data_IF_610084290579
#
_entry.id   IF_610084290579
#
_cell.length_a   1.000
_cell.length_b   1.000
_cell.length_c   1.000
_cell.angle_alpha   90.00
_cell.angle_beta   90.00
_cell.angle_gamma   90.00
#
_symmetry.space_group_name_H-M   'P 1'
#
loop_
_entity.id
_entity.type
_entity.pdbx_description
1 polymer ?
#
# COMPACT_ATOMS: atom_id res chain seq x y z
N UNK A 1 -21.86 2.46 -1.44
CA UNK A 1 -21.39 2.29 0.27
C UNK A 1 -21.01 0.64 0.25
N UNK A 2 -20.28 0.31 1.33
CA UNK A 2 -19.97 -0.81 1.21
C UNK A 2 -21.33 -2.31 1.26
N UNK A 3 -21.35 -2.88 1.34
CA UNK A 3 -22.19 -4.22 2.60
C UNK A 3 -22.25 -4.34 3.19
N UNK A 4 -22.94 -4.87 3.95
CA UNK A 4 -23.07 -4.65 5.34
C UNK A 4 -22.53 -6.09 5.89
N UNK A 5 -21.79 -7.16 4.64
CA UNK A 5 -20.93 -8.10 4.97
C UNK A 5 -19.35 -7.81 4.99
N UNK A 6 -19.04 -6.96 4.01
CA UNK A 6 -17.91 -6.34 3.86
C UNK A 6 -17.21 -5.51 5.16
N UNK A 7 -18.24 -4.57 5.47
CA UNK A 7 -17.71 -3.61 6.60
C UNK A 7 -18.13 -4.74 8.03
N UNK A 8 -18.48 -5.94 7.82
CA UNK A 8 -17.95 -6.66 9.22
C UNK A 8 -16.68 -7.29 9.04
N UNK A 9 -16.58 -7.82 7.44
CA UNK A 9 -15.36 -8.24 7.22
C UNK A 9 -14.12 -7.55 7.56
N UNK A 10 -13.62 -6.53 6.97
CA UNK A 10 -13.11 -4.92 7.33
C UNK A 10 -13.22 -5.00 8.95
N UNK A 11 -13.60 -4.48 9.56
CA UNK A 11 -14.13 -4.75 11.10
C UNK A 11 -13.10 -6.10 11.83
N UNK A 12 -13.49 -7.11 11.60
CA UNK A 12 -12.88 -8.18 11.90
C UNK A 12 -11.56 -8.38 11.94
N UNK A 13 -11.40 -8.19 10.20
CA UNK A 13 -9.84 -8.57 9.86
C UNK A 13 -8.83 -7.55 9.31
N UNK A 14 -9.59 -6.19 9.53
CA UNK A 14 -9.06 -5.01 9.17
C UNK A 14 -8.33 -4.83 7.79
N UNK A 15 -8.67 -5.24 7.05
CA UNK A 15 -8.31 -5.12 5.44
C UNK A 15 -9.57 -5.39 4.40
N UNK A 16 -10.07 -5.36 3.88
CA UNK A 16 -11.21 -5.63 2.35
C UNK A 16 -10.14 -5.44 0.69
N UNK A 17 -10.68 -6.49 0.30
CA UNK A 17 -10.12 -6.79 -0.84
C UNK A 17 -11.11 -6.43 -1.90
N UNK A 18 -11.22 -5.50 -2.63
CA UNK A 18 -12.06 -5.45 -3.61
C UNK A 18 -11.42 -5.51 -5.05
N UNK A 19 -12.08 -6.29 -5.29
CA UNK A 19 -11.08 -6.94 -6.79
C UNK A 19 -12.29 -6.22 -8.05
N UNK A 20 -11.63 -6.16 -9.32
CA UNK A 20 -11.97 -5.25 -10.49
C UNK A 20 -12.37 -4.34 -9.62
N UNK A 21 -12.24 -3.02 -9.12
CA UNK A 21 -12.39 -1.75 -8.39
C UNK A 21 -11.86 -0.62 -10.49
N UNK A 22 -10.97 -1.35 -10.98
CA UNK A 22 -10.57 -0.77 -12.15
C UNK A 22 -10.89 -2.15 -13.45
N UNK A 23 -11.39 -1.94 -14.72
CA UNK A 23 -10.83 -2.52 -15.66
C UNK A 23 -9.53 -3.15 -15.56
N UNK A 24 -9.41 -4.26 -16.70
CA UNK A 24 -8.27 -4.69 -16.96
C UNK A 24 -7.54 -3.24 -17.88
N UNK A 25 -7.98 -2.44 -18.75
CA UNK A 25 -7.82 -1.71 -19.73
C UNK A 25 -7.46 -0.18 -19.01
N UNK A 26 -8.01 -0.15 -17.94
CA UNK A 26 -8.14 1.13 -17.03
C UNK A 26 -6.62 0.79 -16.39
N UNK A 27 -6.58 -0.40 -15.81
CA UNK A 27 -5.07 -0.89 -15.19
C UNK A 27 -3.51 -0.68 -16.09
N UNK A 28 -3.86 -1.18 -17.12
CA UNK A 28 -2.85 -0.67 -17.99
C UNK A 28 -2.84 0.04 -18.22
N UNK A 29 -3.75 0.96 -18.28
CA UNK A 29 -3.69 2.77 -18.56
C UNK A 29 -2.89 3.59 -17.47
N UNK A 30 -3.14 2.93 -16.36
CA UNK A 30 -2.71 3.47 -14.74
C UNK A 30 -1.01 3.15 -14.85
N UNK A 31 -1.02 1.58 -15.09
CA UNK A 31 0.56 1.70 -15.68
C UNK A 31 1.24 1.71 -15.67
N UNK A 32 0.98 2.62 -17.56
CA UNK A 32 1.63 2.98 -18.52
C UNK A 32 2.21 3.90 -17.74
N UNK A 33 0.88 5.12 -17.04
CA UNK A 33 1.44 6.11 -16.69
C UNK A 33 2.29 6.55 -15.63
N UNK A 34 2.17 5.40 -14.65
CA UNK A 34 3.66 5.19 -13.55
C UNK A 34 4.79 5.13 -14.09
N UNK A 35 4.96 4.10 -15.55
CA UNK A 35 5.97 3.64 -15.79
C UNK A 35 6.55 5.37 -16.55
N UNK A 36 6.05 5.91 -17.30
CA UNK A 36 6.48 6.74 -17.86
C UNK A 36 6.86 8.12 -16.89
N UNK A 37 6.30 8.46 -15.29
CA UNK A 37 6.46 9.22 -14.76
C UNK A 37 7.76 8.62 -14.00
N UNK A 38 7.65 7.15 -13.87
CA UNK A 38 9.14 7.19 -13.38
C UNK A 38 10.25 7.16 -14.44
N UNK A 39 10.26 6.85 -15.52
CA UNK A 39 11.00 7.71 -16.65
C UNK A 39 11.44 8.82 -16.66
N UNK A 40 10.48 9.68 -16.15
CA UNK A 40 10.68 11.01 -16.75
C UNK A 40 11.51 11.36 -15.07
N UNK A 41 11.03 10.89 -14.57
CA UNK A 41 11.82 11.17 -12.60
C UNK A 41 12.86 10.88 -12.44
N UNK A 42 13.92 9.83 -13.14
CA UNK A 42 14.86 8.94 -13.48
C UNK A 42 15.91 10.04 -14.14
N UNK A 43 15.18 10.59 -14.89
CA UNK A 43 15.95 11.69 -16.11
C UNK A 43 16.40 12.67 -15.27
N UNK A 44 16.21 13.40 -14.04
CA UNK A 44 16.02 14.77 -13.19
C UNK A 44 16.89 14.42 -12.29
N UNK A 45 17.33 13.38 -11.95
CA UNK A 45 18.11 13.52 -10.49
C UNK A 45 17.33 13.64 -9.32
N UNK A 46 16.20 13.26 -9.65
CA UNK A 46 15.07 13.09 -8.36
C UNK A 46 15.74 11.97 -7.29
N UNK A 47 15.50 12.66 -6.41
CA UNK A 47 16.23 11.95 -4.76
C UNK A 47 14.95 10.45 -4.68
N UNK A 48 14.49 9.82 -5.15
CA UNK A 48 13.49 8.84 -5.25
C UNK A 48 13.18 7.89 -5.40
N UNK A 49 14.81 7.72 -5.47
CA UNK A 49 15.08 6.16 -5.13
C UNK A 49 15.66 5.49 -3.44
N UNK A 50 14.50 4.98 -3.25
CA UNK A 50 15.00 4.43 -1.69
C UNK A 50 15.72 2.99 -2.16
N UNK A 51 16.92 3.02 -1.82
CA UNK A 51 17.66 1.87 -1.94
C UNK A 51 17.35 1.23 -0.46
N UNK A 52 16.83 0.05 -0.02
CA UNK A 52 16.28 -0.58 1.19
C UNK A 52 17.04 -1.79 1.03
N UNK A 53 18.08 -2.31 1.86
CA UNK A 53 19.11 -2.90 1.46
C UNK A 53 19.02 -3.98 2.65
N UNK A 54 18.75 -5.43 1.80
CA UNK A 54 18.47 -6.43 2.36
C UNK A 54 20.11 -6.86 2.88
N UNK A 55 20.67 -7.74 3.07
CA UNK A 55 21.80 -8.18 3.62
C UNK A 55 22.96 -7.60 3.05
N UNK A 56 24.37 -7.45 3.46
CA UNK A 56 25.44 -6.91 2.85
C UNK A 56 25.83 -7.30 1.09
N UNK A 57 25.42 -6.28 -0.01
CA UNK A 57 25.80 -6.72 -1.00
C UNK A 57 24.26 -7.33 -2.02
N UNK A 58 22.89 -7.14 -1.35
CA UNK A 58 21.70 -7.03 -2.17
C UNK A 58 21.23 -5.51 -2.17
N UNK A 59 20.84 -5.29 -3.18
CA UNK A 59 20.30 -4.07 -3.16
C UNK A 59 19.00 -4.06 -4.14
N UNK A 60 17.84 -4.45 -3.17
CA UNK A 60 16.83 -3.33 -3.66
C UNK A 60 16.26 -2.03 -4.24
N UNK A 61 16.73 -2.23 -5.66
CA UNK A 61 16.16 -1.19 -6.10
C UNK A 61 14.97 -0.97 -6.62
N UNK A 62 13.91 -0.61 -5.59
CA UNK A 62 12.21 -0.40 -5.28
C UNK A 62 12.13 1.30 -5.90
N UNK A 63 11.47 1.71 -6.94
CA UNK A 63 11.48 3.02 -7.82
C UNK A 63 10.37 3.29 -6.52
N UNK A 64 10.06 4.45 -5.72
CA UNK A 64 8.84 5.18 -5.43
C UNK A 64 8.98 6.54 -5.95
N UNK A 65 8.09 7.22 -5.91
CA UNK A 65 7.49 8.72 -5.82
C UNK A 65 6.16 9.31 -4.94
N UNK A 66 6.56 9.98 -4.03
CA UNK A 66 5.44 10.51 -3.16
C UNK A 66 4.60 11.40 -4.30
N UNK A 67 3.18 11.80 -3.78
CA UNK A 67 2.29 12.58 -4.24
C UNK A 67 2.54 12.73 -6.42
N UNK A 68 2.02 11.17 -6.55
CA UNK A 68 2.00 10.98 -7.68
C UNK A 68 0.77 12.35 -8.85
N UNK A 69 -0.15 12.50 -8.09
CA UNK A 69 -1.35 13.29 -8.23
C UNK A 69 -0.76 14.62 -8.48
N UNK A 70 0.49 14.95 -8.27
CA UNK A 70 1.14 16.53 -8.39
C UNK A 70 1.70 16.33 -9.95
N UNK A 71 2.32 15.57 -10.77
CA UNK A 71 2.82 14.60 -11.94
C UNK A 71 2.09 14.65 -12.78
N UNK A 72 0.99 14.03 -12.29
CA UNK A 72 -0.36 13.48 -13.81
C UNK A 72 -1.82 13.44 -12.99
N UNK A 73 -2.78 14.23 -13.85
CA UNK A 73 -3.64 14.48 -13.67
C UNK A 73 -4.61 13.11 -13.41
N UNK A 74 -4.20 12.43 -14.08
CA UNK A 74 -4.85 10.71 -14.09
C UNK A 74 -4.88 10.21 -13.10
N UNK A 75 -3.74 10.39 -12.19
CA UNK A 75 -3.63 10.32 -10.65
C UNK A 75 -4.47 10.83 -9.51
N UNK A 76 -4.80 12.25 -9.94
CA UNK A 76 -5.80 12.98 -9.42
C UNK A 76 -7.45 12.60 -9.62
N UNK A 77 -7.63 12.26 -11.47
CA UNK A 77 -8.83 11.57 -11.63
C UNK A 77 -9.22 10.14 -11.06
N UNK A 78 -8.12 9.42 -10.44
CA UNK A 78 -8.31 8.09 -10.19
C UNK A 78 -8.81 8.34 -8.45
N UNK A 79 -8.05 9.45 -7.62
CA UNK A 79 -8.60 10.05 -6.27
C UNK A 79 -9.69 10.13 -5.87
N UNK A 80 -10.36 10.64 -7.35
CA UNK A 80 -11.96 11.30 -7.23
C UNK A 80 -12.93 10.50 -8.07
N UNK A 81 -12.68 8.82 -7.87
CA UNK A 81 -13.43 7.88 -9.16
C UNK A 81 -14.08 7.97 -7.73
N UNK A 82 -15.77 7.83 -8.27
CA UNK A 82 -16.82 7.16 -7.79
C UNK A 82 -16.80 5.49 -6.47
N UNK A 83 -16.18 4.62 -7.33
CA UNK A 83 -15.84 3.94 -7.46
C UNK A 83 -14.58 3.37 -6.22
N UNK A 84 -13.77 4.22 -5.96
CA UNK A 84 -12.71 4.40 -5.14
C UNK A 84 -13.30 5.27 -3.84
N UNK A 85 -13.84 6.24 -4.44
CA UNK A 85 -14.36 6.92 -3.33
C UNK A 85 -15.36 6.22 -1.47
N UNK A 86 -16.27 5.70 -2.50
CA UNK A 86 -17.20 4.90 -1.97
C UNK A 86 -16.92 3.94 -1.10
N UNK A 87 -15.55 2.87 -1.48
CA UNK A 87 -15.00 2.38 -0.69
C UNK A 87 -14.37 2.77 0.32
N UNK A 88 -13.88 4.07 0.54
CA UNK A 88 -13.30 4.93 1.51
C UNK A 88 -14.00 5.58 2.38
N UNK A 89 -15.04 6.28 1.84
CA UNK A 89 -16.37 6.67 2.90
C UNK A 89 -16.80 5.82 3.67
N UNK A 90 -16.99 4.27 3.20
CA UNK A 90 -17.86 2.98 3.92
C UNK A 90 -16.62 2.74 4.80
N UNK A 91 -15.58 3.24 5.22
CA UNK A 91 -14.61 2.75 6.21
C UNK A 91 -14.29 4.03 7.07
N UNK A 92 -13.62 5.13 6.25
CA UNK A 92 -13.25 5.98 7.27
C UNK A 92 -14.21 7.29 7.56
N UNK A 93 -15.93 7.27 6.87
CA UNK A 93 -16.60 8.24 7.22
C UNK A 93 -17.04 9.02 5.90
N UNK A 94 -17.77 9.96 5.98
CA UNK A 94 -18.75 10.37 4.81
C UNK A 94 -17.32 11.63 4.35
N UNK A 95 -16.50 11.92 5.30
CA UNK A 95 -15.01 13.41 4.73
C UNK A 95 -14.16 12.53 5.02
N UNK A 96 -13.95 12.27 3.72
CA UNK A 96 -12.23 11.49 4.15
C UNK A 96 -10.92 12.59 3.29
N UNK A 97 -10.02 13.12 4.01
CA UNK A 97 -9.23 13.38 3.47
C UNK A 97 -7.51 12.65 3.14
N UNK A 98 -7.27 12.81 1.60
CA UNK A 98 -5.87 12.13 0.79
C UNK A 98 -5.10 12.77 2.22
N UNK A 99 -4.16 11.83 2.98
CA UNK A 99 -2.75 11.96 3.58
C UNK A 99 -1.79 12.26 2.06
N UNK A 100 -1.94 10.88 1.46
CA UNK A 100 -0.06 11.24 0.52
C UNK A 100 -0.89 10.06 -0.13
N UNK A 101 -0.36 10.15 -2.00
CA UNK A 101 0.10 8.91 -2.53
C UNK A 101 1.24 8.51 -2.55
N UNK A 102 1.70 7.34 -2.83
CA UNK A 102 2.78 6.92 -3.86
C UNK A 102 3.46 5.33 -4.54
N UNK A 103 3.97 5.66 -5.32
CA UNK A 103 3.77 4.65 -6.36
C UNK A 103 5.13 3.86 -5.87
N UNK A 104 4.69 2.56 -6.19
CA UNK A 104 5.67 1.24 -6.37
C UNK A 104 5.84 0.74 -7.58
N UNK A 105 7.21 0.68 -7.90
CA UNK A 105 7.38 -0.03 -9.01
C UNK A 105 8.68 -1.80 -8.30
N UNK A 106 8.11 -2.57 -7.97
CA UNK A 106 8.55 -3.61 -7.40
C UNK A 106 9.63 -4.63 -8.27
N UNK A 107 11.18 -4.07 -8.78
CA UNK A 107 11.41 -4.50 -9.92
C UNK A 107 11.52 -6.19 -9.32
N UNK A 108 11.78 -7.10 -10.97
CA UNK A 108 11.97 -8.34 -10.48
C UNK A 108 13.49 -9.07 -10.15
N UNK A 109 13.45 -9.06 -9.11
CA UNK A 109 15.07 -9.55 -8.38
C UNK A 109 14.36 -10.48 -7.29
N UNK A 110 15.68 -11.01 -7.18
CA UNK A 110 16.11 -12.13 -5.71
C UNK A 110 15.68 -10.87 -4.61
N UNK A 111 14.99 -9.85 -4.57
CA UNK A 111 14.96 -8.57 -3.21
C UNK A 111 14.63 -8.77 -2.24
N UNK A 112 14.86 -8.16 -1.04
CA UNK A 112 14.29 -8.30 0.34
C UNK A 112 12.76 -8.35 0.13
N UNK A 113 12.10 -8.88 0.97
CA UNK A 113 10.83 -8.63 1.18
C UNK A 113 10.70 -7.51 1.91
N UNK A 114 9.39 -6.36 1.71
CA UNK A 114 8.61 -6.13 2.74
C UNK A 114 8.81 -6.06 4.03
N UNK A 115 9.15 -5.99 4.94
CA UNK A 115 9.76 -6.54 6.49
C UNK A 115 7.85 -6.31 7.16
N UNK A 116 7.23 -7.15 7.79
CA UNK A 116 6.37 -7.04 8.37
C UNK A 116 6.20 -6.01 9.55
N UNK A 117 5.29 -4.60 9.49
CA UNK A 117 5.44 -3.08 9.86
C UNK A 117 3.56 -2.94 9.96
N UNK A 118 3.81 -1.76 11.00
CA UNK A 118 2.26 -1.24 10.89
C UNK A 118 2.80 0.16 9.95
N UNK A 119 2.07 0.94 9.67
CA UNK A 119 1.98 1.99 9.21
C UNK A 119 1.89 3.11 9.74
N UNK A 120 1.78 2.82 10.95
CA UNK A 120 1.50 3.91 12.17
C UNK A 120 2.32 4.76 13.17
N UNK A 121 3.38 3.90 13.07
CA UNK A 121 5.10 4.83 13.79
C UNK A 121 5.23 6.11 12.84
N UNK A 122 5.08 5.84 11.49
CA UNK A 122 5.52 7.16 10.04
C UNK A 122 4.39 8.19 10.82
N UNK A 123 2.93 7.71 11.00
CA UNK A 123 1.95 8.36 10.82
C UNK A 123 0.73 8.55 12.21
N UNK A 124 1.66 8.86 13.10
CA UNK A 124 0.98 8.65 14.88
C UNK A 124 -0.81 9.73 14.47
N UNK A 125 -2.20 9.53 14.78
CA UNK A 125 -2.85 9.70 14.65
C UNK A 125 -3.87 9.49 15.87
N UNK A 126 -4.60 10.13 16.76
CA UNK A 126 -5.37 10.21 18.32
C UNK A 126 -6.19 9.35 17.93
N UNK A 127 -7.44 9.03 16.45
CA UNK A 127 -8.63 8.14 16.48
C UNK A 127 -8.30 7.12 15.42
N UNK A 128 -7.01 6.57 15.21
CA UNK A 128 -6.88 5.64 14.50
C UNK A 128 -7.52 5.59 13.33
N UNK A 129 -8.15 6.43 12.47
CA UNK A 129 -8.86 6.23 11.52
C UNK A 129 -8.17 6.21 10.23
N UNK A 130 -6.66 6.28 9.98
CA UNK A 130 -6.06 6.22 8.97
C UNK A 130 -6.04 4.86 8.45
N UNK A 131 -6.11 4.90 7.28
CA UNK A 131 -6.36 3.49 5.92
C UNK A 131 -5.25 3.78 4.88
N UNK A 132 -5.14 2.90 4.18
CA UNK A 132 -4.01 2.61 3.24
C UNK A 132 -5.04 1.61 2.15
N UNK A 133 -5.04 2.20 1.18
CA UNK A 133 -5.46 1.54 -0.40
C UNK A 133 -4.15 1.35 -1.29
N UNK A 134 -4.02 -0.34 -1.45
CA UNK A 134 -3.22 -0.30 -2.59
C UNK A 134 -3.86 -1.12 -3.82
N UNK A 135 -3.18 0.00 -4.95
CA UNK A 135 -4.50 -0.50 -6.33
C UNK A 135 -3.30 -1.01 -7.20
N UNK A 136 -3.88 -2.12 -7.77
CA UNK A 136 -2.67 -2.84 -8.03
C UNK A 136 -2.85 -2.79 -9.80
N UNK A 137 -1.58 -2.25 -10.35
CA UNK A 137 -1.97 -1.75 -11.96
C UNK A 137 -1.11 -3.24 -12.70
N UNK A 138 -0.81 -3.71 -11.57
CA UNK A 138 0.12 -5.65 -12.38
C UNK A 138 -0.72 -6.74 -11.66
N UNK A 139 -0.74 -7.92 -12.34
CA UNK A 139 -0.93 -9.22 -11.35
C UNK A 139 -0.15 -8.97 -10.39
N UNK A 140 -0.63 -9.54 -8.76
CA UNK A 140 0.36 -9.74 -7.64
C UNK A 140 0.24 -11.13 -7.10
N UNK A 141 0.19 -12.36 -8.26
CA UNK A 141 0.68 -13.41 -7.07
C UNK A 141 1.80 -13.47 -5.88
N UNK A 142 1.62 -15.41 -5.40
CA UNK A 142 2.60 -14.78 -4.41
C UNK A 142 4.33 -14.73 -4.88
N UNK A 143 4.40 -15.22 -5.97
CA UNK A 143 5.50 -15.00 -6.98
C UNK A 143 6.09 -13.52 -7.15
N UNK A 144 5.43 -12.85 -7.03
CA UNK A 144 5.27 -11.48 -7.42
C UNK A 144 5.55 -10.46 -6.27
N UNK A 145 5.53 -10.95 -5.04
CA UNK A 145 5.47 -10.65 -4.36
C UNK A 145 4.35 -9.92 -3.40
N UNK A 146 2.87 -10.40 -4.01
CA UNK A 146 2.12 -10.20 -2.91
C UNK A 146 1.78 -9.64 -1.47
N UNK A 147 0.93 -8.93 -1.12
CA UNK A 147 0.95 -8.11 0.00
C UNK A 147 0.87 -9.23 0.95
N UNK A 148 1.23 -9.50 2.29
CA UNK A 148 0.85 -10.35 3.19
C UNK A 148 0.16 -9.33 4.67
N UNK A 149 -0.56 -10.35 5.44
CA UNK A 149 -1.42 -9.46 6.45
C UNK A 149 -1.57 -10.51 7.42
N UNK A 150 -1.56 -10.11 8.41
CA UNK A 150 -1.85 -10.94 10.18
C UNK A 150 -3.51 -10.57 10.02
N UNK A 151 -4.53 -11.15 9.78
CA UNK A 151 -5.84 -10.28 9.95
C UNK A 151 -5.96 -10.43 11.39
N UNK A 152 -6.80 -8.87 11.75
CA UNK A 152 -7.06 -8.82 12.88
C UNK A 152 -5.89 -8.27 13.77
N UNK A 153 -4.99 -8.18 13.31
CA UNK A 153 -3.71 -7.59 14.35
C UNK A 153 -3.71 -5.77 14.70
N UNK A 154 -4.56 -5.16 13.59
CA UNK A 154 -5.26 -3.50 14.16
C UNK A 154 -5.66 -3.86 15.20
N UNK A 155 -6.59 -4.57 15.94
CA UNK A 155 -7.40 -4.19 17.26
C UNK A 155 -6.89 -4.89 18.21
N UNK A 156 -5.15 -4.97 17.91
CA UNK A 156 -3.54 -4.99 18.79
C UNK A 156 -3.55 -3.28 19.07
N UNK A 157 -3.99 -2.80 18.31
CA UNK A 157 -3.31 -1.43 18.47
C UNK A 157 -2.01 -0.80 18.34
N UNK A 158 -1.22 0.30 18.56
CA UNK A 158 0.27 0.60 18.11
C UNK A 158 0.35 -0.61 18.55
N UNK A 159 1.85 -1.29 18.00
CA UNK A 159 2.78 -2.11 18.47
C UNK A 159 4.49 -1.38 18.29
N UNK A 160 5.14 -1.65 19.44
CA UNK A 160 6.08 -1.38 19.43
C UNK A 160 7.36 -1.62 17.95
N UNK A 161 7.75 -1.12 17.35
CA UNK A 161 8.81 -1.13 16.59
C UNK A 161 10.07 -1.48 16.71
N UNK A 162 10.54 -2.08 16.19
CA UNK A 162 12.52 -2.18 16.19
C UNK A 162 13.04 -1.33 14.62
N UNK A 163 14.02 -0.62 15.38
CA UNK A 163 15.03 -0.04 14.25
C UNK A 163 14.63 0.71 13.74
N UNK A 164 15.14 1.49 13.03
CA UNK A 164 14.64 2.73 12.12
C UNK A 164 13.69 2.65 11.25
N UNK A 165 13.86 1.72 10.75
CA UNK A 165 12.51 1.60 9.58
C UNK A 165 11.30 0.79 10.23
N UNK A 166 11.30 0.96 11.47
CA UNK A 166 9.91 0.39 12.36
C UNK A 166 9.60 -0.51 11.62
N UNK A 167 10.15 -1.65 11.67
CA UNK A 167 9.79 -2.74 11.68
C UNK A 167 9.45 -3.87 12.89
N UNK A 168 8.45 -4.78 12.48
CA UNK A 168 8.16 -5.58 13.79
C UNK A 168 9.63 -6.64 13.85
N UNK A 169 9.26 -7.42 15.23
CA UNK A 169 10.15 -8.19 15.19
C UNK A 169 10.01 -9.07 14.38
N UNK A 170 10.56 -9.98 13.96
CA UNK A 170 10.20 -11.13 13.16
C UNK A 170 10.06 -12.58 14.07
N UNK A 171 10.63 -12.89 14.99
CA UNK A 171 10.22 -14.03 15.71
C UNK A 171 8.64 -14.14 16.30
N UNK A 172 7.72 -12.75 16.11
CA UNK A 172 6.74 -12.10 17.07
C UNK A 172 5.72 -12.35 15.46
N UNK A 173 6.53 -11.88 14.46
CA UNK A 173 5.41 -11.73 13.30
C UNK A 173 6.37 -12.14 12.04
N UNK A 174 6.65 -13.59 11.76
CA UNK A 174 7.68 -14.06 10.82
C UNK A 174 6.36 -13.57 9.44
N UNK A 175 7.22 -13.57 8.39
CA UNK A 175 6.53 -13.00 7.10
C UNK A 175 5.71 -14.46 6.32
N UNK A 176 6.60 -15.34 6.89
CA UNK A 176 5.86 -16.64 6.12
C UNK A 176 5.00 -17.06 6.72
N UNK A 177 4.86 -16.68 7.63
CA UNK A 177 3.53 -17.21 8.20
C UNK A 177 1.94 -16.11 8.60
N UNK A 178 2.29 -15.44 7.45
CA UNK A 178 1.29 -14.23 7.34
C UNK A 178 0.45 -14.30 5.66
N UNK A 179 -0.85 -14.32 6.37
CA UNK A 179 -1.69 -14.65 5.01
C UNK A 179 -1.21 -14.01 3.94
N UNK A 180 -1.21 -14.64 3.11
CA UNK A 180 -0.94 -14.04 1.43
C UNK A 180 -2.02 -13.62 0.59
N UNK A 181 -2.14 -12.22 0.25
CA UNK A 181 -3.39 -11.85 -0.18
C UNK A 181 -2.94 -11.31 -1.96
N UNK A 182 -2.92 -12.48 -2.79
CA UNK A 182 -2.68 -12.41 -4.24
C UNK A 182 -3.73 -11.27 -4.78
N UNK A 183 -3.17 -10.29 -5.51
CA UNK A 183 -4.49 -9.76 -6.49
C UNK A 183 -4.25 -9.54 -7.96
N UNK A 184 -5.36 -9.48 -8.91
CA UNK A 184 -5.44 -8.76 -10.02
C UNK A 184 -4.93 -7.68 -10.40
N UNK A 185 -4.44 -7.26 -11.09
CA UNK A 185 -4.86 -6.15 -12.53
C UNK A 185 -5.79 -5.61 -11.89
N UNK A 186 -6.20 -3.91 -11.29
CA UNK A 186 -7.45 -3.35 -11.32
C UNK A 186 -8.05 -3.65 -9.88
N UNK A 187 -7.71 -4.27 -9.09
CA UNK A 187 -7.74 -4.76 -7.63
C UNK A 187 -7.05 -4.10 -6.71
N UNK A 188 -8.21 -3.30 -5.78
CA UNK A 188 -7.32 -2.80 -4.70
C UNK A 188 -7.76 -3.64 -3.46
N UNK A 189 -7.04 -2.98 -2.36
CA UNK A 189 -6.97 -3.69 -0.61
C UNK A 189 -6.55 -2.55 -0.16
N UNK A 190 -7.64 -2.19 0.82
CA UNK A 190 -8.45 -1.40 1.82
C UNK A 190 -7.42 -1.83 3.21
N UNK A 191 -6.69 -1.08 3.97
CA UNK A 191 -6.51 -1.60 5.17
C UNK A 191 -6.28 -0.50 6.47
N UNK A 192 -6.49 -0.79 7.00
CA UNK A 192 -6.13 -0.23 8.72
C UNK A 192 -4.61 0.08 8.37
N UNK A 193 -3.78 1.24 8.78
CA UNK A 193 -2.81 1.69 9.14
C UNK A 193 -2.39 0.87 10.34
N UNK A 194 -2.64 0.01 11.22
CA UNK A 194 -2.29 -0.52 12.28
C UNK A 194 -2.68 -1.94 11.84
N UNK A 195 -3.07 -2.44 10.96
CA UNK A 195 -2.95 -3.88 10.14
C UNK A 195 -1.02 -4.07 10.26
N UNK A 196 -0.80 -5.00 10.86
CA UNK A 196 0.66 -6.56 10.54
C UNK A 196 0.42 -6.44 9.36
N UNK A 197 1.33 -5.93 8.28
CA UNK A 197 1.40 -6.55 7.21
C UNK A 197 2.89 -5.89 6.20
N UNK A 198 3.06 -6.88 5.05
CA UNK A 198 4.36 -6.81 4.23
C UNK A 198 4.00 -7.42 3.40
N UNK A 199 5.07 -7.54 2.62
CA UNK A 199 5.16 -7.79 1.21
C UNK A 199 6.44 -9.10 1.03
N UNK A 200 6.32 -10.31 -0.04
CA UNK A 200 7.29 -11.60 -0.11
C UNK A 200 8.06 -10.27 -1.03
N UNK A 201 9.04 -11.18 -1.74
CA UNK A 201 10.21 -11.31 -2.78
C UNK A 201 9.63 -10.94 -3.91
N UNK A 202 9.86 -10.23 -4.78
CA UNK A 202 9.51 -10.35 -6.36
C UNK A 202 10.43 -11.27 -6.79
N UNK A 203 10.63 -12.75 -7.18
CA UNK A 203 10.91 -13.96 -7.91
C UNK A 203 10.77 -13.96 -9.03
N UNK A 204 9.47 -13.24 -9.53
CA UNK A 204 9.82 -13.46 -11.39
C UNK A 204 10.31 -12.03 -11.98
N UNK A 205 10.26 -12.78 -13.39
CA UNK A 205 10.75 -12.12 -14.23
C UNK A 205 10.15 -10.23 -14.90
N UNK A 206 9.01 -10.56 -13.77
CA UNK A 206 8.47 -8.76 -14.72
C UNK A 206 7.88 -8.00 -12.81
N UNK A 207 7.94 -6.67 -13.37
CA UNK A 207 8.06 -5.51 -12.30
C UNK A 207 6.23 -5.87 -11.52
N UNK A 208 6.48 -4.99 -10.35
CA UNK A 208 4.99 -5.35 -9.78
C UNK A 208 4.67 -3.57 -9.73
N UNK A 209 3.46 -3.14 -10.05
CA UNK A 209 3.20 -1.85 -10.25
C UNK A 209 2.16 -1.71 -9.65
N UNK A 210 2.45 -0.76 -8.38
CA UNK A 210 1.04 -0.41 -7.48
C UNK A 210 0.83 1.06 -7.42
N UNK A 211 -0.07 1.91 -6.72
CA UNK A 211 -0.50 2.76 -6.32
C UNK A 211 -0.67 2.46 -5.18
N UNK A 212 -0.20 3.34 -3.75
CA UNK A 212 -0.56 3.15 -2.46
C UNK A 212 -1.49 4.76 -1.82
N UNK A 213 -2.79 4.78 -1.73
CA UNK A 213 -3.28 5.70 -0.84
C UNK A 213 -3.05 5.65 0.28
N UNK A 214 -3.13 6.74 0.46
CA UNK A 214 -3.32 6.54 2.27
C UNK A 214 -4.35 7.77 2.90
N UNK A 215 -5.35 7.66 3.19
CA UNK A 215 -6.36 8.78 4.07
C UNK A 215 -7.00 8.61 5.24
N UNK A 216 -7.54 9.54 5.67
CA UNK A 216 -8.29 9.60 7.05
C UNK A 216 -9.31 10.28 6.83
N UNK A 217 -10.14 10.25 8.13
CA UNK A 217 -11.02 11.50 8.48
C UNK A 217 -10.39 12.60 8.72
N UNK A 218 -10.69 13.71 8.22
CA UNK A 218 -10.16 14.97 8.90
C UNK A 218 -9.93 15.50 9.88
N UNK A 219 -10.93 15.08 10.79
CA UNK A 219 -10.76 15.55 12.66
C UNK A 219 -10.09 14.73 13.27
N UNK A 220 -9.45 13.92 12.55
CA UNK A 220 -8.09 12.58 13.12
C UNK A 220 -7.04 13.44 12.94
N UNK A 221 -6.41 14.17 14.18
CA UNK A 221 -5.46 15.17 14.57
C UNK A 221 -3.98 13.81 14.88
N UNK A 222 -2.79 14.60 14.20
CA UNK A 222 -1.74 13.55 14.00
C UNK A 222 -1.64 14.47 15.89
N UNK A 223 -0.81 13.07 15.96
CA UNK A 223 0.04 12.61 17.36
C UNK A 223 1.15 13.56 17.34
N UNK A 224 1.95 13.95 16.58
CA UNK A 224 3.27 14.67 15.89
C UNK A 224 3.26 15.59 15.28
N UNK A 225 3.82 16.79 15.76
CA UNK A 225 3.91 18.35 14.70
C UNK A 225 4.93 17.76 13.55
#
# INVERSE_FOLDING_TARGET
>A
MLSVEQNEFYQENGYLHVRGLLSAAEAAFYRQELHELAERLGERDATWSSVRSGEPGKRTRLMHCHDVQFYSAAFTSLLVDPRFTRVAQGIVGPNVQLHHTKMFIKPPENGSPFPMHQDYPYFPHQRHSMIAAIIHFDDAPVEKGCLRVVPGSHKLGPLEAVGQDHHLPEDRFPIDGALPIPAKAGDAIFMSYLLVHGSGVNSSNEPRTTILVQMRDPEDVPLND
#
